data_IF_155037549384
#
_entry.id   IF_155037549384
#
_cell.length_a   1.000
_cell.length_b   1.000
_cell.length_c   1.000
_cell.angle_alpha   90.00
_cell.angle_beta   90.00
_cell.angle_gamma   90.00
#
_symmetry.space_group_name_H-M   'P 1'
#
loop_
_entity.id
_entity.type
_entity.pdbx_description
1 polymer ?
#
# COMPACT_ATOMS: atom_id res chain seq x y z
N UNK A 1 26.55 4.92 12.32
CA UNK A 1 25.15 5.80 12.71
C UNK A 1 24.68 6.20 11.76
N UNK A 2 23.12 5.68 12.11
CA UNK A 2 22.31 6.37 10.93
C UNK A 2 22.33 7.55 10.43
N UNK A 3 21.58 7.66 9.62
CA UNK A 3 21.15 8.80 8.55
C UNK A 3 20.15 10.13 9.25
N UNK A 4 18.83 8.89 9.75
CA UNK A 4 17.82 9.33 10.47
C UNK A 4 17.66 8.29 11.71
N UNK A 5 17.41 9.34 12.90
CA UNK A 5 17.59 8.26 14.18
C UNK A 5 16.07 9.04 14.48
N UNK A 6 14.99 8.57 14.72
CA UNK A 6 13.72 8.73 15.59
C UNK A 6 12.87 10.05 14.78
N UNK A 7 13.62 9.97 13.63
CA UNK A 7 12.49 10.71 12.48
C UNK A 7 13.40 12.14 12.49
N UNK A 8 14.59 12.26 13.41
CA UNK A 8 15.14 13.26 12.61
C UNK A 8 16.72 13.03 12.50
N UNK A 9 16.88 14.11 11.40
CA UNK A 9 18.44 13.77 10.65
C UNK A 9 19.48 14.35 11.48
N UNK A 10 20.21 13.60 11.72
CA UNK A 10 21.69 13.24 12.64
C UNK A 10 22.78 13.60 11.81
N UNK A 11 22.68 14.23 10.63
CA UNK A 11 24.46 14.74 9.95
C UNK A 11 23.75 16.27 8.98
N UNK A 12 23.01 17.09 10.07
CA UNK A 12 22.69 18.34 9.32
C UNK A 12 23.69 18.83 8.53
N UNK A 13 24.90 18.94 8.58
CA UNK A 13 26.06 19.37 7.82
C UNK A 13 26.24 19.03 6.38
N UNK A 14 25.74 17.95 6.47
CA UNK A 14 25.39 17.04 4.41
C UNK A 14 24.12 17.20 4.31
N UNK A 15 23.29 17.19 4.88
CA UNK A 15 21.80 17.10 4.71
C UNK A 15 21.17 17.78 5.73
N UNK A 16 20.78 19.29 5.04
CA UNK A 16 20.13 19.92 6.10
C UNK A 16 18.41 19.59 6.23
N UNK A 17 18.11 19.41 5.27
CA UNK A 17 16.50 19.36 5.12
C UNK A 17 16.12 17.59 4.36
N UNK A 18 14.93 17.71 4.48
CA UNK A 18 13.95 16.34 3.89
C UNK A 18 14.68 16.20 2.31
N UNK A 19 14.91 17.65 1.55
CA UNK A 19 14.78 17.76 0.35
C UNK A 19 16.20 17.06 0.19
N UNK A 20 17.19 17.02 0.83
CA UNK A 20 18.86 16.58 0.48
C UNK A 20 18.65 15.53 0.77
N UNK A 21 17.72 14.59 1.89
CA UNK A 21 17.80 13.13 1.79
C UNK A 21 17.22 12.94 0.64
N UNK A 22 16.15 13.04 0.27
CA UNK A 22 15.36 12.46 -1.19
C UNK A 22 16.09 12.83 -2.17
N UNK A 23 17.27 13.65 -2.43
CA UNK A 23 17.97 13.71 -3.57
C UNK A 23 18.88 12.59 -3.76
N UNK A 24 19.46 12.32 -2.05
CA UNK A 24 20.14 11.39 -1.82
C UNK A 24 19.97 10.07 -2.21
N UNK A 25 18.66 9.93 -1.58
CA UNK A 25 17.73 8.49 -2.14
C UNK A 25 17.75 8.36 -3.32
N UNK A 26 17.11 9.11 -4.05
CA UNK A 26 17.10 9.51 -5.14
C UNK A 26 18.20 9.05 -6.30
N UNK A 27 19.48 9.33 -5.81
CA UNK A 27 20.92 9.01 -6.41
C UNK A 27 21.41 7.53 -6.29
N UNK A 28 20.72 7.28 -5.29
CA UNK A 28 21.82 5.91 -4.89
C UNK A 28 20.73 5.19 -5.23
N UNK A 29 19.43 5.00 -4.98
CA UNK A 29 18.14 3.88 -5.22
C UNK A 29 17.63 3.45 -3.51
N UNK A 30 16.89 3.05 -3.16
CA UNK A 30 16.50 3.11 -2.32
C UNK A 30 16.86 2.11 -1.61
N UNK A 31 17.49 0.65 -1.81
CA UNK A 31 17.87 -0.29 -0.89
C UNK A 31 18.85 0.10 -0.65
N UNK A 32 19.83 0.64 -1.54
CA UNK A 32 21.37 1.16 -1.14
C UNK A 32 21.37 2.47 0.02
N UNK A 33 20.36 2.59 0.05
CA UNK A 33 19.59 4.44 0.83
C UNK A 33 19.31 3.55 2.31
N UNK A 34 18.82 2.81 2.40
CA UNK A 34 18.12 1.94 3.07
C UNK A 34 19.60 1.28 4.06
N UNK A 35 20.26 0.65 3.35
CA UNK A 35 21.73 -0.38 4.09
C UNK A 35 22.66 0.60 4.38
N UNK A 36 22.42 1.62 3.52
CA UNK A 36 24.21 2.88 3.76
C UNK A 36 23.87 3.83 4.73
N UNK A 37 22.64 4.14 4.53
CA UNK A 37 22.41 5.52 5.27
C UNK A 37 21.37 5.59 6.25
N UNK A 38 20.25 4.48 6.62
CA UNK A 38 19.57 3.93 7.43
C UNK A 38 19.67 2.77 7.71
N UNK A 39 20.88 2.10 7.97
CA UNK A 39 21.31 0.60 8.54
C UNK A 39 20.31 -0.32 8.68
N UNK A 40 19.38 -0.03 7.55
CA UNK A 40 18.41 -1.36 7.83
C UNK A 40 18.80 -2.32 6.97
N UNK A 41 18.70 -3.65 7.23
CA UNK A 41 18.98 -4.70 6.90
C UNK A 41 17.73 -5.11 5.82
N UNK A 42 18.49 -5.27 4.78
CA UNK A 42 17.22 -5.49 3.80
C UNK A 42 17.66 -6.86 3.07
N UNK A 43 16.45 -7.59 2.78
CA UNK A 43 17.16 -9.19 2.19
C UNK A 43 17.65 -8.88 0.47
N UNK A 44 18.87 -9.38 0.24
CA UNK A 44 18.85 -9.42 -1.23
C UNK A 44 18.44 -10.78 -1.63
N UNK A 45 18.80 -11.75 -0.95
CA UNK A 45 18.21 -13.39 -1.26
C UNK A 45 17.18 -13.50 -0.63
N UNK A 46 16.29 -14.17 -1.58
CA UNK A 46 15.32 -14.57 -1.08
C UNK A 46 14.05 -13.29 -0.61
N UNK A 47 14.34 -12.38 -1.77
CA UNK A 47 13.33 -11.15 -1.17
C UNK A 47 11.69 -11.67 -2.11
N UNK A 48 10.73 -11.19 -1.64
CA UNK A 48 9.55 -11.90 -2.49
C UNK A 48 9.38 -10.96 -3.47
N UNK A 49 9.81 -9.63 -3.18
CA UNK A 49 9.71 -8.13 -3.79
C UNK A 49 10.99 -7.50 -4.61
N UNK A 50 11.63 -7.41 -5.39
CA UNK A 50 12.78 -7.13 -5.73
C UNK A 50 12.81 -5.34 -6.30
N UNK A 51 13.57 -4.60 -5.86
CA UNK A 51 13.79 -3.28 -6.77
C UNK A 51 13.38 -2.75 -7.97
N UNK A 52 14.25 -3.55 -8.85
CA UNK A 52 13.87 -3.68 -10.18
C UNK A 52 12.46 -3.89 -10.84
N UNK A 53 11.83 -4.77 -10.26
CA UNK A 53 10.54 -4.41 -10.69
C UNK A 53 9.65 -3.77 -10.27
N UNK A 54 10.19 -2.43 -9.31
CA UNK A 54 9.27 -1.51 -8.99
C UNK A 54 9.08 -0.27 -10.04
N UNK A 55 8.16 -0.29 -10.89
CA UNK A 55 7.95 1.07 -11.94
C UNK A 55 7.33 1.83 -11.48
N UNK A 56 7.21 3.27 -11.65
CA UNK A 56 6.84 4.66 -11.15
C UNK A 56 6.20 4.94 -12.40
N UNK A 57 4.78 5.91 -12.03
CA UNK A 57 4.25 6.95 -13.09
C UNK A 57 5.01 8.21 -12.23
N UNK A 58 5.02 9.49 -12.84
CA UNK A 58 5.63 10.69 -12.80
C UNK A 58 4.11 11.50 -12.99
N UNK A 59 2.92 11.01 -14.12
CA UNK A 59 1.35 11.80 -14.29
C UNK A 59 0.47 10.48 -13.90
N UNK A 60 -0.60 11.14 -13.37
CA UNK A 60 -1.49 10.18 -13.22
C UNK A 60 -2.50 10.52 -14.91
N UNK A 61 -2.78 9.02 -15.30
CA UNK A 61 -2.57 8.94 -16.63
C UNK A 61 -4.64 9.58 -16.35
N UNK A 62 -4.89 10.10 -17.55
CA UNK A 62 -7.04 10.05 -17.49
C UNK A 62 -7.70 9.02 -17.10
N UNK A 63 -7.03 8.00 -17.38
CA UNK A 63 -7.73 6.34 -17.62
C UNK A 63 -7.98 5.98 -15.93
N UNK A 64 -7.34 6.70 -14.87
CA UNK A 64 -7.67 6.55 -13.57
C UNK A 64 -8.62 7.27 -13.14
N UNK A 65 -9.87 8.05 -13.85
CA UNK A 65 -10.65 8.60 -13.09
C UNK A 65 -11.89 7.65 -13.34
N UNK A 66 -11.67 6.86 -14.20
CA UNK A 66 -12.70 6.01 -14.66
C UNK A 66 -12.59 4.74 -14.22
N UNK A 67 -11.29 4.10 -13.96
CA UNK A 67 -10.87 2.52 -13.46
C UNK A 67 -11.88 2.46 -11.92
N UNK A 68 -11.71 1.53 -12.03
CA UNK A 68 -12.19 0.60 -10.69
C UNK A 68 -11.47 1.08 -9.31
N UNK A 69 -11.60 1.72 -8.47
CA UNK A 69 -10.96 2.24 -7.22
C UNK A 69 -10.92 1.26 -5.97
N UNK A 70 -9.82 1.17 -5.38
CA UNK A 70 -9.97 0.01 -4.65
C UNK A 70 -9.30 0.79 -3.42
N UNK A 71 -9.39 0.41 -2.23
CA UNK A 71 -9.08 0.80 -0.97
C UNK A 71 -8.84 -0.62 -0.34
N UNK A 72 -7.44 -1.24 0.14
CA UNK A 72 -7.29 -2.48 0.93
C UNK A 72 -7.20 -1.50 2.51
N UNK A 73 -7.76 -2.51 3.07
CA UNK A 73 -7.68 -2.00 4.52
C UNK A 73 -6.63 -2.96 5.32
N UNK A 74 -6.07 -2.75 6.37
CA UNK A 74 -5.28 -3.97 7.40
C UNK A 74 -5.71 -3.21 8.70
N UNK A 75 -6.83 -3.34 9.69
CA UNK A 75 -7.08 -2.73 11.13
C UNK A 75 -6.14 -3.64 11.77
N UNK A 76 -5.68 -2.57 12.55
CA UNK A 76 -5.64 -2.78 13.87
C UNK A 76 -6.68 -2.95 15.07
N UNK A 77 -6.14 -3.58 15.81
CA UNK A 77 -7.22 -4.56 16.83
C UNK A 77 -7.07 -4.10 18.16
N UNK A 78 -6.46 -3.48 18.87
CA UNK A 78 -5.73 -3.62 19.85
C UNK A 78 -5.83 -1.63 20.45
N UNK A 79 -6.33 -1.37 21.78
CA UNK A 79 -6.64 -0.07 22.49
C UNK A 79 -5.52 0.56 23.40
N UNK A 80 -4.39 -0.58 23.25
CA UNK A 80 -2.83 -0.56 23.62
C UNK A 80 -2.09 0.49 22.81
N UNK A 81 -1.50 1.41 24.46
CA UNK A 81 -0.25 2.42 23.65
C UNK A 81 0.60 1.43 22.87
N UNK A 82 0.74 0.26 22.70
CA UNK A 82 1.57 -0.61 21.81
C UNK A 82 0.97 -0.99 20.48
N UNK A 83 -0.12 -0.56 20.29
CA UNK A 83 -1.24 -0.86 19.77
C UNK A 83 -0.51 -1.06 17.80
N UNK A 84 -1.19 -2.04 17.24
CA UNK A 84 -0.36 -1.87 15.88
C UNK A 84 -0.91 -0.73 14.89
N UNK A 85 -0.55 -0.71 13.71
CA UNK A 85 -0.93 0.33 12.88
C UNK A 85 -2.20 0.63 11.95
N UNK A 86 -3.15 1.11 11.93
CA UNK A 86 -4.11 1.07 10.69
C UNK A 86 -3.56 0.95 9.63
N UNK A 87 -3.59 0.62 8.46
CA UNK A 87 -2.89 0.96 7.43
C UNK A 87 -3.99 0.76 6.36
N UNK A 88 -3.88 1.56 5.13
CA UNK A 88 -5.14 1.74 3.74
C UNK A 88 -4.29 2.21 3.03
N UNK A 89 -4.44 1.31 1.96
CA UNK A 89 -3.85 1.64 0.52
C UNK A 89 -4.36 1.54 -0.67
N UNK A 90 -4.53 2.85 -0.94
CA UNK A 90 -5.60 3.01 -1.97
C UNK A 90 -4.98 2.80 -4.13
N UNK A 91 -5.95 2.65 -5.02
CA UNK A 91 -5.13 2.46 -5.91
C UNK A 91 -6.30 2.20 -6.69
N UNK A 92 -6.28 2.12 -8.45
CA UNK A 92 -7.20 2.02 -9.45
C UNK A 92 -6.60 1.07 -10.45
N UNK A 93 -7.39 0.36 -11.53
CA UNK A 93 -7.32 -0.89 -12.66
C UNK A 93 -7.95 -0.27 -13.30
N UNK A 94 -7.20 -0.41 -14.28
CA UNK A 94 -7.80 0.17 -15.79
C UNK A 94 -7.36 -0.57 -16.57
N UNK A 95 -7.34 -0.19 -18.32
CA UNK A 95 -6.79 -1.02 -19.13
C UNK A 95 -6.08 0.16 -19.99
N UNK A 96 -4.93 0.02 -20.26
CA UNK A 96 -3.99 1.04 -20.78
C UNK A 96 -3.52 0.23 -22.39
N UNK A 97 -3.68 0.72 -23.14
CA UNK A 97 -3.42 0.12 -24.40
C UNK A 97 -3.81 -1.41 -24.68
N UNK A 98 -4.85 -1.85 -24.44
CA UNK A 98 -4.71 -3.23 -24.13
C UNK A 98 -5.07 -4.04 -23.02
N UNK A 99 -3.93 -3.44 -22.28
CA UNK A 99 -2.71 -3.81 -21.26
C UNK A 99 -4.02 -3.79 -19.63
N UNK A 100 -4.23 -4.89 -19.12
CA UNK A 100 -4.62 -4.34 -17.36
C UNK A 100 -3.51 -3.96 -16.43
N UNK A 101 -3.43 -2.22 -16.18
CA UNK A 101 -2.99 -1.76 -15.09
C UNK A 101 -3.34 -1.58 -13.86
N UNK A 102 -2.74 -1.86 -12.67
CA UNK A 102 -2.97 -1.13 -11.28
C UNK A 102 -2.13 0.01 -10.78
N UNK A 103 -2.85 1.25 -10.84
CA UNK A 103 -1.96 2.44 -10.21
C UNK A 103 -2.31 2.27 -8.81
N UNK A 104 -1.14 2.62 -8.12
CA UNK A 104 -0.65 2.44 -6.42
C UNK A 104 -1.61 4.09 -6.33
N UNK A 105 -1.91 5.13 -5.26
CA UNK A 105 -2.81 6.36 -5.02
C UNK A 105 -1.46 6.47 -3.86
N UNK A 106 -0.86 8.18 -3.99
CA UNK A 106 0.33 8.62 -3.24
C UNK A 106 0.07 8.48 -1.97
N UNK A 107 0.38 8.73 -0.80
CA UNK A 107 0.10 8.61 0.39
C UNK A 107 -0.94 7.99 1.13
N UNK A 108 -0.60 6.51 0.90
CA UNK A 108 -1.20 5.28 1.70
C UNK A 108 -0.90 6.01 3.33
N UNK A 109 -2.51 5.36 4.03
CA UNK A 109 -2.31 5.95 5.25
C UNK A 109 -1.74 4.95 6.38
N UNK A 110 -0.60 4.86 7.23
CA UNK A 110 -0.64 3.82 7.82
C UNK A 110 -0.08 4.71 9.47
N UNK A 111 -1.01 4.42 10.27
CA UNK A 111 -1.53 5.24 11.31
C UNK A 111 -2.22 4.71 12.73
N UNK A 112 -1.54 5.33 13.79
CA UNK A 112 -2.83 4.60 15.20
C UNK A 112 -3.52 4.94 15.14
N UNK A 113 -4.81 4.56 14.52
CA UNK A 113 -6.10 5.03 14.81
C UNK A 113 -7.08 4.26 15.63
N UNK A 114 -8.08 4.96 16.00
CA UNK A 114 -9.00 4.50 17.01
C UNK A 114 -9.81 3.94 16.32
N UNK A 115 -11.29 3.19 16.87
CA UNK A 115 -12.52 2.61 16.04
C UNK A 115 -12.93 3.87 15.30
N UNK A 116 -13.43 4.55 15.96
CA UNK A 116 -14.21 5.92 15.50
C UNK A 116 -13.64 6.64 14.41
N UNK A 117 -11.64 6.64 15.00
CA UNK A 117 -11.35 7.38 13.81
C UNK A 117 -10.59 6.86 12.60
N UNK A 118 -10.85 5.35 12.26
CA UNK A 118 -10.59 4.57 11.60
C UNK A 118 -12.27 4.58 10.60
N UNK A 119 -13.30 4.34 11.29
CA UNK A 119 -14.31 4.61 10.57
C UNK A 119 -14.82 6.28 10.07
N UNK A 120 -14.43 7.14 10.84
CA UNK A 120 -14.57 8.09 9.95
C UNK A 120 -13.37 8.72 9.08
N UNK A 121 -12.30 8.02 8.97
CA UNK A 121 -11.50 8.10 8.03
C UNK A 121 -11.33 7.11 6.82
N UNK A 122 -12.65 6.02 6.85
CA UNK A 122 -13.18 5.39 5.72
C UNK A 122 -14.22 6.15 5.05
N UNK A 123 -15.23 6.76 5.64
CA UNK A 123 -15.96 7.65 5.58
C UNK A 123 -15.42 8.92 4.56
N UNK A 124 -14.50 9.35 4.81
CA UNK A 124 -13.86 10.76 4.43
C UNK A 124 -13.01 10.11 2.91
N UNK A 125 -12.56 9.14 2.68
CA UNK A 125 -11.97 8.17 1.79
C UNK A 125 -13.54 8.08 0.56
N UNK A 126 -14.56 7.22 1.15
CA UNK A 126 -15.47 7.67 0.40
C UNK A 126 -16.06 9.16 -0.25
N UNK A 127 -16.36 9.63 0.32
CA UNK A 127 -16.64 11.39 -0.09
C UNK A 127 -15.53 11.53 -1.28
N UNK A 128 -14.41 11.47 -1.40
CA UNK A 128 -13.08 11.66 -2.30
C UNK A 128 -13.53 10.60 -3.26
N UNK A 129 -14.17 9.11 -3.02
CA UNK A 129 -14.04 8.38 -3.77
C UNK A 129 -15.34 7.65 -3.79
N UNK A 130 -16.48 8.57 -4.25
CA UNK A 130 -17.89 7.93 -4.69
C UNK A 130 -17.72 5.94 -4.42
N UNK A 131 -17.18 5.75 -5.83
CA UNK A 131 -17.48 4.57 -6.38
C UNK A 131 -16.21 3.66 -5.96
N UNK A 132 -15.47 3.80 -4.86
CA UNK A 132 -14.28 3.47 -4.23
C UNK A 132 -14.70 2.02 -3.11
N UNK A 133 -14.63 0.95 -3.46
CA UNK A 133 -14.30 -0.40 -3.04
C UNK A 133 -13.20 -0.80 -1.86
N UNK A 134 -14.12 -0.85 -0.51
CA UNK A 134 -12.79 -0.91 0.79
C UNK A 134 -12.71 -2.86 0.89
N UNK A 135 -11.40 -3.30 0.42
CA UNK A 135 -11.50 -5.03 0.56
C UNK A 135 -10.90 -4.74 2.33
N UNK A 136 -11.47 -5.42 3.33
CA UNK A 136 -11.20 -5.53 4.40
C UNK A 136 -10.71 -6.94 4.80
N UNK A 137 -9.80 -7.74 5.85
CA UNK A 137 -9.70 -8.77 6.52
C UNK A 137 -10.60 -8.93 6.54
N UNK A 138 -11.16 -10.26 6.34
CA UNK A 138 -12.44 -10.93 7.36
C UNK A 138 -12.03 -11.84 8.85
N UNK A 139 -11.45 -11.29 9.61
CA UNK A 139 -11.09 -11.86 10.38
C UNK A 139 -12.11 -11.83 12.07
N UNK A 140 -12.35 -12.26 12.89
CA UNK A 140 -13.36 -12.61 13.86
C UNK A 140 -13.69 -11.33 14.43
N UNK A 141 -12.24 -10.22 14.88
CA UNK A 141 -12.63 -9.42 15.43
C UNK A 141 -12.20 -7.54 14.50
N UNK A 142 -12.34 -7.56 13.71
CA UNK A 142 -12.57 -7.25 12.92
C UNK A 142 -13.82 -6.81 12.08
N UNK A 143 -14.88 -8.06 12.28
CA UNK A 143 -16.57 -7.80 11.79
C UNK A 143 -17.06 -7.06 12.48
N UNK A 144 -16.70 -5.99 13.43
CA UNK A 144 -17.62 -5.12 14.19
C UNK A 144 -16.72 -3.74 13.21
N UNK A 145 -15.65 -3.96 12.89
CA UNK A 145 -15.60 -2.71 11.63
C UNK A 145 -16.28 -2.35 10.47
N UNK A 146 -16.38 -3.75 10.16
CA UNK A 146 -17.13 -4.28 8.25
C UNK A 146 -18.80 -3.86 8.64
N UNK A 147 -19.03 -4.54 9.66
CA UNK A 147 -20.52 -4.29 9.67
C UNK A 147 -21.26 -2.71 10.00
N UNK A 148 -19.89 -1.49 11.02
CA UNK A 148 -20.48 -0.57 11.13
C UNK A 148 -19.98 0.41 9.35
N UNK A 149 -18.93 0.08 8.49
CA UNK A 149 -18.88 0.35 7.83
C UNK A 149 -19.79 0.20 6.55
N UNK A 150 -20.38 -1.09 7.19
CA UNK A 150 -22.30 -1.51 5.92
C UNK A 150 -22.76 -0.61 6.40
N UNK A 151 -23.05 -0.37 7.93
CA UNK A 151 -24.32 0.37 8.08
C UNK A 151 -24.12 1.67 7.45
N UNK A 152 -23.05 1.91 7.45
CA UNK A 152 -22.33 3.61 7.11
C UNK A 152 -22.63 4.01 5.39
N UNK A 153 -23.52 2.29 4.55
CA UNK A 153 -23.85 2.09 3.38
C UNK A 153 -22.29 2.28 2.62
N UNK A 154 -21.24 2.28 3.07
CA UNK A 154 -19.88 2.01 2.53
C UNK A 154 -19.68 0.28 1.57
N UNK A 155 -18.97 0.91 0.75
CA UNK A 155 -18.73 -0.73 -0.41
C UNK A 155 -17.98 -1.25 -0.20
N UNK A 156 -17.89 -2.50 1.11
CA UNK A 156 -17.21 -2.88 1.81
C UNK A 156 -17.21 -4.43 1.55
N UNK A 157 -16.12 -5.37 1.00
CA UNK A 157 -15.94 -6.35 0.31
C UNK A 157 -14.96 -7.23 1.70
N UNK A 158 -15.63 -7.69 2.45
CA UNK A 158 -14.79 -8.93 2.91
C UNK A 158 -13.95 -9.54 2.64
N UNK A 159 -12.80 -9.51 2.60
CA UNK A 159 -11.19 -10.83 1.74
C UNK A 159 -11.69 -11.80 3.02
N UNK A 160 -11.17 -12.68 3.24
CA UNK A 160 -11.11 -13.71 3.63
C UNK A 160 -9.32 -14.08 3.54
N UNK A 161 -8.94 -14.31 5.02
CA UNK A 161 -7.93 -14.77 4.86
C UNK A 161 -7.20 -16.01 4.61
N UNK A 162 -7.08 -16.97 3.25
CA UNK A 162 -7.16 -18.30 3.05
C UNK A 162 -5.73 -18.63 3.24
N UNK A 163 -4.72 -17.73 3.33
CA UNK A 163 -3.35 -18.29 3.36
C UNK A 163 -2.44 -17.70 4.13
N UNK A 164 -0.99 -17.92 4.16
CA UNK A 164 -0.21 -17.28 5.23
C UNK A 164 0.46 -15.66 4.43
N UNK A 165 0.48 -14.63 5.05
CA UNK A 165 0.45 -13.27 4.68
C UNK A 165 2.20 -13.67 3.86
N UNK A 166 3.34 -14.62 3.68
CA UNK A 166 3.97 -14.37 2.24
C UNK A 166 3.68 -15.01 1.20
N UNK A 167 2.41 -16.40 1.47
CA UNK A 167 2.06 -16.72 0.24
C UNK A 167 1.06 -15.96 -0.38
N UNK A 168 0.56 -14.98 0.02
CA UNK A 168 -0.36 -13.91 -0.45
C UNK A 168 0.66 -13.18 -1.41
N UNK A 169 1.32 -12.62 -0.38
CA UNK A 169 2.31 -11.41 -0.95
C UNK A 169 2.78 -12.05 -2.19
N UNK A 170 3.34 -13.29 -2.28
CA UNK A 170 3.92 -13.76 -3.61
C UNK A 170 3.08 -13.99 -4.61
N UNK A 171 1.77 -14.30 -4.58
CA UNK A 171 0.75 -14.33 -5.47
C UNK A 171 0.27 -12.78 -6.34
N UNK A 172 0.82 -12.14 -5.70
CA UNK A 172 0.30 -10.88 -5.90
C UNK A 172 1.46 -10.24 -6.53
N UNK A 173 3.18 -10.74 -6.36
CA UNK A 173 4.23 -9.92 -6.50
C UNK A 173 4.55 -10.06 -7.84
N UNK A 174 4.32 -11.13 -8.96
CA UNK A 174 3.68 -11.18 -10.28
C UNK A 174 3.24 -9.98 -10.64
N UNK A 175 2.51 -9.46 -10.44
CA UNK A 175 1.62 -8.41 -10.83
C UNK A 175 3.02 -6.80 -10.85
N UNK A 176 3.56 -7.22 -9.79
CA UNK A 176 4.79 -6.11 -9.52
C UNK A 176 5.71 -6.65 -10.91
N UNK A 177 6.37 -7.12 -10.82
CA UNK A 177 7.26 -7.93 -11.74
C UNK A 177 7.05 -7.19 -12.84
N UNK A 178 5.64 -7.92 -13.49
CA UNK A 178 5.51 -7.60 -14.97
C UNK A 178 5.22 -6.43 -15.40
N UNK A 179 5.19 -5.79 -14.42
CA UNK A 179 4.78 -3.73 -14.77
C UNK A 179 3.24 -4.17 -14.59
N UNK A 180 2.41 -4.21 -14.60
CA UNK A 180 0.95 -4.29 -14.16
C UNK A 180 0.85 -3.55 -12.40
N UNK A 181 1.48 -3.74 -12.20
CA UNK A 181 1.17 -2.50 -10.65
C UNK A 181 2.55 -1.44 -10.69
N UNK A 182 1.78 -0.51 -10.70
CA UNK A 182 2.63 0.95 -10.91
C UNK A 182 2.16 1.85 -9.55
N UNK A 183 3.18 2.38 -9.51
CA UNK A 183 3.66 3.25 -8.09
C UNK A 183 3.48 4.44 -8.62
N UNK A 184 3.29 5.45 -7.28
CA UNK A 184 3.65 6.82 -7.78
C UNK A 184 4.61 7.26 -7.72
N UNK A 185 5.56 8.65 -8.48
CA UNK A 185 7.04 8.52 -8.23
C UNK A 185 7.61 8.90 -6.63
N UNK A 186 6.25 9.52 -5.76
CA UNK A 186 6.46 10.09 -4.60
C UNK A 186 5.05 9.86 -4.08
N UNK A 187 5.50 9.69 -3.00
CA UNK A 187 4.37 9.55 -1.59
C UNK A 187 3.91 7.66 -1.63
N UNK A 188 4.67 6.97 -1.75
CA UNK A 188 4.44 5.51 -1.04
C UNK A 188 6.07 5.00 -0.93
N UNK A 189 6.93 5.91 -0.56
CA UNK A 189 8.47 5.37 -0.21
C UNK A 189 7.88 4.53 1.39
N UNK A 190 7.05 4.67 2.39
CA UNK A 190 7.16 3.54 3.30
C UNK A 190 6.54 2.61 2.83
N UNK A 191 5.91 2.28 2.03
CA UNK A 191 4.87 1.05 1.65
C UNK A 191 6.51 0.15 0.45
N UNK A 192 6.76 1.20 -0.17
CA UNK A 192 7.96 0.00 -1.07
C UNK A 192 9.08 -0.46 -0.08
N UNK A 193 9.63 0.46 0.98
CA UNK A 193 10.00 -0.13 1.54
C UNK A 193 9.46 -0.95 2.70
N UNK A 194 8.36 -1.02 3.41
CA UNK A 194 7.84 -2.18 3.81
C UNK A 194 7.63 -3.78 2.45
N UNK A 195 7.44 -3.28 1.65
CA UNK A 195 7.53 -4.56 -0.01
C UNK A 195 8.71 -5.20 -0.27
N UNK A 196 9.96 -4.33 -0.24
CA UNK A 196 11.03 -4.33 -0.12
C UNK A 196 11.57 -5.39 0.93
N UNK A 197 11.63 -5.09 2.20
CA UNK A 197 11.81 -5.27 3.31
C UNK A 197 11.04 -6.44 4.10
N UNK A 198 10.43 -7.03 3.15
CA UNK A 198 9.01 -8.39 4.02
C UNK A 198 9.75 -8.96 4.91
N UNK A 199 9.14 -9.02 5.93
CA UNK A 199 9.86 -10.53 6.53
C UNK A 199 11.39 -10.33 7.54
N UNK A 200 11.50 -8.42 7.45
CA UNK A 200 12.82 -8.53 7.87
C UNK A 200 12.66 -6.88 8.63
N UNK A 201 11.71 -6.40 8.18
CA UNK A 201 10.75 -4.86 8.36
C UNK A 201 10.11 -5.50 9.44
N UNK A 202 10.45 -4.39 11.09
CA UNK A 202 9.21 -4.95 12.18
C UNK A 202 8.19 -4.29 12.13
N UNK A 203 8.02 -3.86 11.02
CA UNK A 203 6.37 -3.01 10.55
C UNK A 203 6.39 -3.58 8.95
N UNK A 204 5.13 -4.17 8.87
CA UNK A 204 4.79 -4.72 7.13
C UNK A 204 3.08 -4.51 7.39
N UNK A 205 2.38 -3.89 7.70
CA UNK A 205 0.68 -3.28 8.40
C UNK A 205 0.79 -2.93 6.43
N UNK A 206 1.47 -1.75 6.17
CA UNK A 206 0.91 -1.10 4.58
C UNK A 206 1.15 -2.66 3.65
N UNK A 207 2.27 -3.48 3.81
CA UNK A 207 2.17 -4.64 2.89
C UNK A 207 0.70 -5.42 3.06
N UNK A 208 -0.02 -5.62 4.07
CA UNK A 208 -1.07 -6.48 4.52
C UNK A 208 -2.24 -5.28 3.50
N UNK A 209 -2.57 -4.08 4.21
CA UNK A 209 -3.47 -3.53 3.37
C UNK A 209 -3.14 -3.50 1.46
N UNK A 210 -2.00 -3.25 0.80
CA UNK A 210 -1.56 -3.63 -0.17
C UNK A 210 -2.22 -4.71 -1.05
N UNK A 211 -1.63 -6.06 -0.46
CA UNK A 211 -2.31 -7.20 -0.54
C UNK A 211 -3.67 -7.01 -0.71
N UNK A 212 -4.21 -7.04 0.38
CA UNK A 212 -5.87 -6.94 0.30
C UNK A 212 -6.64 -6.22 -1.50
N UNK A 213 -5.96 -4.78 -1.28
CA UNK A 213 -6.45 -3.86 -2.59
C UNK A 213 -6.09 -4.51 -4.17
N UNK A 214 -4.61 -5.12 -3.92
CA UNK A 214 -4.52 -6.14 -4.96
C UNK A 214 -5.37 -7.21 -5.35
N UNK A 215 -5.45 -8.03 -4.70
CA UNK A 215 -6.34 -9.16 -4.35
C UNK A 215 -7.75 -9.28 -4.84
N UNK A 216 -8.57 -7.43 -4.40
CA UNK A 216 -10.04 -7.40 -4.19
C UNK A 216 -9.74 -6.43 -5.75
N UNK A 217 -9.07 -5.81 -6.20
CA UNK A 217 -8.91 -5.26 -7.33
C UNK A 217 -9.22 -6.33 -8.70
N UNK A 218 -8.37 -7.57 -8.58
CA UNK A 218 -7.83 -8.52 -9.43
C UNK A 218 -9.23 -8.94 -9.13
N UNK A 219 -9.81 -9.53 -8.40
CA UNK A 219 -11.34 -10.35 -8.35
C UNK A 219 -12.26 -9.36 -9.06
N UNK A 220 -12.56 -8.51 -8.41
CA UNK A 220 -13.47 -7.64 -9.12
C UNK A 220 -13.67 -7.34 -10.48
N UNK A 221 -12.33 -7.12 -11.00
CA UNK A 221 -11.96 -7.02 -12.31
C UNK A 221 -12.64 -8.61 -13.17
N UNK A 222 -12.35 -9.63 -12.95
CA UNK A 222 -12.32 -10.56 -13.13
C UNK A 222 -13.99 -10.96 -12.86
N UNK A 223 -14.56 -10.39 -11.94
CA UNK A 223 -16.08 -10.46 -12.09
C UNK A 223 -16.62 -9.38 -13.27
N UNK A 224 -15.86 -8.72 -13.46
CA UNK A 224 -16.67 -7.29 -14.35
C UNK A 224 -16.13 -6.99 -15.30
N UNK A 225 -15.51 -7.86 -16.16
CA UNK A 225 -14.58 -7.55 -16.97
C UNK A 225 -14.80 -6.36 -17.97
N UNK A 226 -16.01 -6.10 -18.59
CA UNK A 226 -16.05 -4.51 -18.76
C UNK A 226 -16.15 -3.41 -18.05
N UNK A 227 -15.81 -3.62 -16.87
CA UNK A 227 -15.51 -2.20 -15.91
C UNK A 227 -13.88 -2.03 -15.77
N UNK A 228 -13.15 -2.87 -16.33
CA UNK A 228 -11.64 -2.92 -16.70
C UNK A 228 -11.46 -2.78 -18.02
N UNK A 229 -12.43 -2.87 -19.24
CA UNK A 229 -12.08 -2.44 -20.36
C UNK A 229 -11.65 -3.95 -21.13
N UNK A 230 -12.17 -5.13 -20.64
CA UNK A 230 -11.30 -6.54 -21.33
C UNK A 230 -12.15 -7.05 -22.13
N UNK A 231 -13.66 -6.22 -22.69
CA UNK A 231 -14.28 -6.58 -23.72
C UNK A 231 -14.91 -5.44 -24.50
#
# INVERSE_FOLDING_TARGET
>A
YPLVKKGKITWLGKYPDQAALDKQRDKVGLNAYQREYLLKVVPEEGADVHEDWIQYYDKVPPEMESGLQGNGIDLAISKKETADYTSMVSGVSFVRDGIPKIYIKPNPINARLSFHETIETTKAMAVTNPFGMFFVEDVQYQRAAIEEMERALLPVVAMRAGSDKRARLRAIAVYIQNGTIVFPRKGCEDLIIQLLGFGVEEHDDLVDAFVYLILGLVQQGMQNPEVIGLI
#
